data_IF_374212975615
#
_entry.id   IF_374212975615
#
_cell.length_a   1.000
_cell.length_b   1.000
_cell.length_c   1.000
_cell.angle_alpha   90.00
_cell.angle_beta   90.00
_cell.angle_gamma   90.00
#
_symmetry.space_group_name_H-M   'P 1'
#
loop_
_entity.id
_entity.type
_entity.pdbx_description
1 polymer ?
#
# COMPACT_ATOMS: atom_id res chain seq x y z
N UNK A 1 -13.57 28.99 -0.72
CA UNK A 1 -12.87 29.14 0.34
C UNK A 1 -11.63 27.89 0.17
N UNK A 2 -10.68 27.76 -0.40
CA UNK A 2 -9.41 26.98 -0.09
C UNK A 2 -9.17 27.04 1.19
N UNK A 3 -8.37 26.00 1.55
CA UNK A 3 -7.36 25.88 2.73
C UNK A 3 -6.15 25.96 2.72
N UNK A 4 -5.54 26.77 3.40
CA UNK A 4 -3.88 26.47 3.52
C UNK A 4 -3.30 25.55 3.64
N UNK A 5 -2.34 25.45 2.35
CA UNK A 5 -1.50 24.24 2.07
C UNK A 5 -0.92 23.78 3.95
N UNK A 6 -0.63 24.59 4.12
CA UNK A 6 -0.52 24.33 5.56
C UNK A 6 -0.77 23.54 6.46
N UNK A 7 -2.15 23.75 6.34
CA UNK A 7 -3.76 22.87 7.08
C UNK A 7 -4.01 21.61 6.51
N UNK A 8 -3.51 21.21 5.38
CA UNK A 8 -3.95 20.15 4.74
C UNK A 8 -3.36 18.99 6.05
N UNK A 9 -4.44 17.98 6.24
CA UNK A 9 -4.37 17.01 6.75
C UNK A 9 -2.67 16.36 6.17
N UNK A 10 -2.37 15.78 6.35
CA UNK A 10 -1.51 15.12 6.41
C UNK A 10 -2.01 13.94 4.97
N UNK A 11 -2.36 13.55 4.58
CA UNK A 11 -3.59 12.62 3.24
C UNK A 11 -2.14 11.23 3.01
N UNK A 12 -1.46 10.06 3.59
CA UNK A 12 -0.62 9.64 2.98
C UNK A 12 -1.37 8.84 1.97
N UNK A 13 -0.65 8.86 1.31
CA UNK A 13 -0.98 8.00 -0.54
C UNK A 13 -1.49 6.46 0.10
N UNK A 14 -3.10 7.09 0.33
CA UNK A 14 -3.55 5.47 1.34
C UNK A 14 -4.62 4.98 -0.13
N UNK A 15 -4.99 4.00 -0.07
CA UNK A 15 -4.99 3.31 -1.35
C UNK A 15 -6.02 2.11 -0.79
N UNK A 16 -7.48 2.23 -1.16
CA UNK A 16 -8.45 1.25 -0.93
C UNK A 16 -8.12 0.15 -1.47
N UNK A 17 -8.72 -1.31 -1.05
CA UNK A 17 -8.32 -2.75 -1.38
C UNK A 17 -8.38 -3.09 -2.86
N UNK A 18 -9.08 -2.10 -3.87
CA UNK A 18 -9.33 -2.28 -5.58
C UNK A 18 -7.86 -1.31 -5.59
N UNK A 19 -7.59 -0.11 -5.51
CA UNK A 19 -6.59 0.20 -5.91
C UNK A 19 -5.56 -0.36 -5.41
N UNK A 20 -5.55 -0.92 -4.12
CA UNK A 20 -4.10 -1.23 -3.65
C UNK A 20 -3.63 -2.96 -4.70
N UNK A 21 -5.06 -3.72 -4.63
CA UNK A 21 -4.57 -4.57 -5.94
C UNK A 21 -4.41 -4.35 -7.19
N UNK A 22 -5.13 -2.99 -8.04
CA UNK A 22 -4.22 -2.59 -8.98
C UNK A 22 -2.76 -1.72 -9.17
N UNK A 23 -2.12 -1.39 -7.52
CA UNK A 23 -1.05 -0.75 -7.80
C UNK A 23 0.25 -1.74 -7.52
N UNK A 24 -0.45 -2.84 -6.76
CA UNK A 24 0.43 -4.07 -6.09
C UNK A 24 0.92 -5.19 -7.96
N UNK A 25 -0.63 -5.21 -8.40
CA UNK A 25 -0.39 -6.43 -9.27
C UNK A 25 -0.73 -7.60 -9.19
N UNK A 26 -0.89 -8.28 -7.16
CA UNK A 26 -0.54 -9.11 -7.09
C UNK A 26 -2.27 -9.86 -6.55
N UNK A 27 -2.27 -10.73 -6.58
CA UNK A 27 -3.64 -11.88 -6.46
C UNK A 27 -4.56 -11.29 -5.15
N UNK A 28 -5.88 -11.35 -5.33
CA UNK A 28 -6.73 -11.01 -4.15
C UNK A 28 -6.33 -11.94 -2.37
N UNK A 29 -5.75 -12.99 -3.27
CA UNK A 29 -5.40 -14.24 -1.78
C UNK A 29 -4.32 -13.80 -1.29
N UNK A 30 -3.33 -13.09 -1.94
CA UNK A 30 -1.86 -12.47 -1.59
C UNK A 30 -2.10 -11.51 -0.80
N UNK A 31 -2.51 -10.72 -1.00
CA UNK A 31 -3.91 -9.11 -0.53
C UNK A 31 -3.98 -9.56 0.80
N UNK A 32 -5.00 -10.69 0.73
CA UNK A 32 -5.49 -11.13 2.04
C UNK A 32 -4.56 -11.52 3.31
N UNK A 33 -3.60 -12.89 2.48
CA UNK A 33 -2.42 -12.90 3.39
C UNK A 33 -1.72 -12.18 3.90
N UNK A 34 -1.39 -10.55 3.52
CA UNK A 34 -0.52 -9.42 4.08
C UNK A 34 -1.46 -8.93 5.06
N UNK A 35 -2.24 -9.15 4.72
CA UNK A 35 -3.17 -8.34 5.68
C UNK A 35 -3.41 -9.12 6.93
N UNK A 36 -3.89 -10.91 7.01
CA UNK A 36 -3.62 -11.70 8.11
C UNK A 36 -2.20 -11.59 9.03
N UNK A 37 -1.28 -11.42 8.06
CA UNK A 37 0.36 -11.64 8.84
C UNK A 37 0.83 -9.97 9.35
N UNK A 38 -0.10 -9.08 9.13
CA UNK A 38 -0.14 -7.42 9.39
C UNK A 38 0.78 -6.85 8.87
N UNK A 39 1.88 -7.18 7.61
CA UNK A 39 2.53 -6.60 6.96
C UNK A 39 1.54 -5.48 5.98
N UNK A 40 0.65 -5.55 5.55
CA UNK A 40 -0.42 -4.55 5.11
C UNK A 40 -1.49 -3.97 5.94
N UNK A 41 -1.77 -2.79 6.52
CA UNK A 41 -2.43 -2.76 7.57
C UNK A 41 -3.80 -1.40 6.73
N UNK A 42 -4.95 -2.35 6.49
CA UNK A 42 -6.31 -1.35 6.18
C UNK A 42 -6.39 -0.97 7.60
N UNK A 43 -6.74 1.00 7.45
CA UNK A 43 -7.01 1.66 8.86
C UNK A 43 -8.18 2.99 8.14
N UNK A 44 -9.25 3.14 8.94
CA UNK A 44 -9.99 3.78 8.49
C UNK A 44 -9.71 5.14 8.75
N UNK A 45 -8.66 5.74 7.40
CA UNK A 45 -8.63 7.12 7.37
C UNK A 45 -8.34 7.56 5.81
N UNK A 46 -9.88 7.15 5.32
CA UNK A 46 -10.31 7.15 4.27
C UNK A 46 -11.65 8.23 4.61
N UNK A 47 -11.88 8.87 3.37
CA UNK A 47 -13.45 10.07 3.65
C UNK A 47 -14.48 9.08 4.05
N UNK A 48 -15.45 9.45 4.89
CA UNK A 48 -16.52 8.41 5.77
C UNK A 48 -16.12 6.91 6.16
N UNK A 49 -14.71 7.12 7.08
CA UNK A 49 -14.19 5.76 7.40
C UNK A 49 -13.61 4.55 6.44
N UNK A 50 -13.62 4.56 5.19
CA UNK A 50 -13.11 4.21 4.21
C UNK A 50 -11.80 3.46 4.83
N UNK A 51 -11.28 2.38 4.57
CA UNK A 51 -10.43 1.29 5.19
C UNK A 51 -9.22 1.74 3.27
N UNK A 52 -8.33 2.24 4.44
CA UNK A 52 -7.15 2.82 3.27
C UNK A 52 -5.89 1.66 3.78
N UNK A 53 -4.79 1.13 3.19
CA UNK A 53 -3.95 0.83 3.23
C UNK A 53 -2.56 2.08 2.77
N UNK A 54 -1.55 2.07 3.14
CA UNK A 54 -0.66 2.90 3.17
C UNK A 54 0.01 2.56 2.06
N UNK A 55 0.85 3.17 1.00
CA UNK A 55 1.80 3.07 -0.27
C UNK A 55 2.91 2.30 0.35
N UNK A 56 3.04 3.10 1.20
CA UNK A 56 4.78 2.66 1.90
C UNK A 56 4.89 1.15 2.43
N UNK A 57 3.04 0.50 3.22
CA UNK A 57 3.26 -0.11 3.70
C UNK A 57 2.88 -1.62 2.30
N UNK A 58 2.49 -1.46 1.52
CA UNK A 58 2.34 -1.91 -0.12
C UNK A 58 3.68 -2.09 -0.61
N UNK A 59 4.54 -1.20 -0.32
CA UNK A 59 5.69 -1.23 -1.31
C UNK A 59 6.39 -2.09 -0.33
N UNK A 60 6.76 -1.97 0.86
CA UNK A 60 7.60 -2.78 1.74
C UNK A 60 7.37 -4.26 1.76
N UNK A 61 5.70 -4.48 1.77
CA UNK A 61 5.36 -5.57 0.96
C UNK A 61 6.08 -6.26 -0.31
N UNK A 62 5.67 -5.47 -1.59
CA UNK A 62 6.56 -5.88 -2.67
C UNK A 62 7.92 -5.98 -2.32
N UNK A 63 8.81 -5.05 -2.13
CA UNK A 63 10.08 -5.13 -1.63
C UNK A 63 10.20 -7.02 -0.64
N UNK A 64 9.71 -7.12 -0.06
CA UNK A 64 9.75 -8.48 0.79
C UNK A 64 9.80 -9.42 -0.33
N UNK A 65 8.35 -9.39 -1.09
CA UNK A 65 7.76 -10.55 -2.17
C UNK A 65 8.76 -10.23 -2.90
N UNK A 66 9.28 -9.58 -3.75
CA UNK A 66 10.05 -9.29 -4.81
C UNK A 66 11.86 -9.12 -4.82
N UNK A 67 11.96 -8.64 -3.27
CA UNK A 67 13.30 -8.16 -3.49
C UNK A 67 14.17 -9.39 -2.87
N UNK A 68 13.62 -10.36 -2.70
CA UNK A 68 14.34 -11.82 -2.69
C UNK A 68 15.28 -12.04 -3.75
N UNK A 69 14.40 -11.32 -4.96
CA UNK A 69 15.50 -11.88 -6.91
C UNK A 69 16.18 -11.30 -6.61
N UNK A 70 16.85 -10.13 -5.83
CA UNK A 70 18.10 -9.48 -6.10
C UNK A 70 19.52 -9.69 -5.76
N UNK A 71 19.47 -10.93 -5.81
CA UNK A 71 20.65 -11.68 -5.54
C UNK A 71 21.06 -12.66 -6.29
N UNK A 72 20.64 -12.41 -7.33
CA UNK A 72 20.97 -12.97 -8.84
C UNK A 72 21.10 -12.12 -9.85
N UNK A 73 22.62 -11.30 -10.40
CA UNK A 73 22.47 -10.54 -11.50
C UNK A 73 21.50 -10.61 -12.87
N UNK A 74 21.27 -9.68 -13.00
CA UNK A 74 20.52 -9.46 -15.05
C UNK A 74 21.70 -8.71 -15.21
N UNK A 75 22.52 -9.10 -15.84
CA UNK A 75 23.47 -8.07 -16.73
C UNK A 75 23.39 -7.96 -18.00
N UNK A 76 22.62 -7.24 -18.04
CA UNK A 76 22.07 -6.57 -19.70
C UNK A 76 23.32 -5.71 -19.97
#
# INVERSE_FOLDING_TARGET
MGMALEKLPDWPAGMNREMALAYTGVSGDQLDEWRRAGVVRFRPRGPRGQMLALRTDLDAALAILFGTESRGGIEL
#
